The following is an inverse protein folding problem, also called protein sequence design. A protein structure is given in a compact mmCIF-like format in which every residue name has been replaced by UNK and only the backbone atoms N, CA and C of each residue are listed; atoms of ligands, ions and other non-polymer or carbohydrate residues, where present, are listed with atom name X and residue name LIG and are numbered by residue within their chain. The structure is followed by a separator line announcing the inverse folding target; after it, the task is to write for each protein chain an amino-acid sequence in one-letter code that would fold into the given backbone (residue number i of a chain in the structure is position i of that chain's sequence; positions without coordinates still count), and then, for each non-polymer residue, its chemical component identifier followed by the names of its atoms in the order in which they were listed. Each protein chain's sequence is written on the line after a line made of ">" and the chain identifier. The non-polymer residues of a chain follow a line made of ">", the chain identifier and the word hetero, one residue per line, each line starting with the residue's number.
data_IF_626418411397
#
_entry.id   IF_626418411397
#
_cell.length_a   1.000
_cell.length_b   1.000
_cell.length_c   1.000
_cell.angle_alpha   90.00
_cell.angle_beta   90.00
_cell.angle_gamma   90.00
#
_symmetry.space_group_name_H-M   'P 1'
#
loop_
_entity.id
_entity.type
_entity.pdbx_description
1 polymer ?
#
# COMPACT_ATOMS: atom_id res chain seq x y z
N UNK A 1 3.44 -3.74 12.85
CA UNK A 1 3.41 -2.48 12.40
C UNK A 1 2.62 -1.85 12.26
N UNK A 2 1.54 -2.79 11.28
CA UNK A 2 0.58 -1.85 10.71
C UNK A 2 -0.56 -1.66 11.97
N UNK A 3 -1.07 -2.34 12.85
CA UNK A 3 -1.80 -2.42 14.12
C UNK A 3 -1.55 -1.14 14.73
N UNK A 4 -0.30 -0.59 14.89
CA UNK A 4 0.41 0.29 15.61
C UNK A 4 0.06 2.25 15.04
N UNK A 5 0.96 1.89 13.88
CA UNK A 5 0.15 3.17 13.03
C UNK A 5 -1.02 3.25 12.22
N UNK A 6 -1.93 2.48 12.24
CA UNK A 6 -2.94 1.99 11.93
C UNK A 6 -4.35 2.39 12.91
N UNK A 7 -4.44 1.56 13.93
CA UNK A 7 -5.44 1.22 14.59
C UNK A 7 -5.82 1.82 15.69
N UNK A 8 -4.61 2.13 16.03
CA UNK A 8 -4.45 2.90 18.03
C UNK A 8 -4.43 4.56 17.25
N UNK A 9 -3.94 4.88 16.45
CA UNK A 9 -4.50 6.78 16.18
C UNK A 9 -5.87 6.89 15.19
N UNK A 10 -6.13 5.81 14.55
CA UNK A 10 -7.52 5.93 14.12
C UNK A 10 -8.68 5.35 15.63
N UNK A 11 -8.39 5.37 16.19
CA UNK A 11 -9.62 5.28 17.55
C UNK A 11 -9.28 5.86 18.40
N UNK A 12 -7.80 6.18 18.65
CA UNK A 12 -7.90 7.36 19.59
C UNK A 12 -8.41 8.74 18.97
N UNK A 13 -7.66 9.34 17.91
CA UNK A 13 -7.96 9.90 17.01
C UNK A 13 -9.55 10.28 16.68
N UNK A 14 -10.12 9.23 16.53
CA UNK A 14 -11.81 9.23 16.18
C UNK A 14 -12.89 9.46 17.56
N UNK A 15 -12.24 9.58 18.79
CA UNK A 15 -13.29 10.40 19.71
C UNK A 15 -12.73 11.52 19.96
N UNK A 16 -11.65 12.40 19.49
CA UNK A 16 -11.57 13.92 19.74
C UNK A 16 -12.53 15.01 19.02
N UNK A 17 -13.01 14.65 18.03
CA UNK A 17 -13.36 15.31 16.57
C UNK A 17 -14.78 14.81 16.34
N UNK A 18 -16.05 15.39 15.65
CA UNK A 18 -16.72 15.21 15.06
C UNK A 18 -17.49 15.94 13.82
N UNK A 19 -16.68 16.11 12.92
CA UNK A 19 -17.30 17.14 11.80
C UNK A 19 -18.52 17.08 11.10
N UNK A 20 -19.48 17.39 10.75
CA UNK A 20 -20.48 17.30 10.04
C UNK A 20 -20.27 17.20 8.30
N UNK A 21 -19.71 15.87 8.20
CA UNK A 21 -20.28 15.60 6.55
C UNK A 21 -21.20 14.69 5.84
N UNK A 22 -21.42 15.24 4.76
CA UNK A 22 -22.53 14.66 4.43
C UNK A 22 -22.89 12.78 4.44
N UNK A 23 -23.64 12.15 4.86
CA UNK A 23 -23.84 11.07 5.08
C UNK A 23 -23.49 10.14 3.85
N UNK A 24 -23.67 10.83 2.49
CA UNK A 24 -22.70 10.18 1.59
C UNK A 24 -21.42 9.46 1.56
N UNK A 25 -21.12 10.54 1.84
CA UNK A 25 -19.66 10.18 2.20
C UNK A 25 -18.84 9.15 3.13
N UNK A 26 -20.42 8.51 4.47
CA UNK A 26 -19.96 8.03 5.20
C UNK A 26 -19.91 6.13 4.38
N UNK A 27 -20.78 6.23 3.79
CA UNK A 27 -21.07 4.91 2.92
C UNK A 27 -19.40 4.52 1.87
N UNK A 28 -19.19 5.35 1.13
CA UNK A 28 -17.61 6.07 0.45
C UNK A 28 -16.73 5.48 1.22
N UNK A 29 -16.62 5.67 3.03
CA UNK A 29 -15.88 5.46 4.08
C UNK A 29 -16.03 3.45 3.91
N UNK A 30 -17.82 3.33 4.20
CA UNK A 30 -17.75 1.60 4.57
C UNK A 30 -17.23 1.00 3.47
N UNK A 31 -17.25 1.18 2.16
CA UNK A 31 -16.63 0.80 0.89
C UNK A 31 -15.07 0.69 0.85
N UNK A 32 -14.08 1.85 1.25
CA UNK A 32 -12.97 2.38 1.07
C UNK A 32 -12.24 1.29 2.34
N UNK A 33 -12.73 1.32 3.32
CA UNK A 33 -12.18 0.34 4.64
C UNK A 33 -11.91 -0.93 4.37
N UNK A 34 -13.04 -2.12 3.97
CA UNK A 34 -12.82 -3.16 3.31
C UNK A 34 -11.92 -3.43 2.41
N UNK A 35 -12.02 -2.37 1.14
CA UNK A 35 -11.38 -2.76 -0.02
C UNK A 35 -9.57 -2.22 0.37
N UNK A 36 -9.39 -1.68 1.54
CA UNK A 36 -8.02 -1.20 1.53
C UNK A 36 -8.14 -2.08 2.49
N UNK A 37 -8.82 -2.92 3.24
CA UNK A 37 -8.10 -4.23 4.15
C UNK A 37 -7.93 -5.36 3.19
N UNK A 38 -8.85 -5.54 2.38
CA UNK A 38 -8.41 -6.98 1.12
C UNK A 38 -7.39 -6.20 0.39
N UNK A 39 -6.91 -4.99 0.10
CA UNK A 39 -5.54 -4.91 -0.69
C UNK A 39 -4.57 -4.80 0.11
N UNK A 40 -4.48 -4.46 1.31
CA UNK A 40 -3.30 -4.72 2.12
C UNK A 40 -3.13 -6.08 2.60
N UNK A 41 -4.27 -6.91 3.06
CA UNK A 41 -4.07 -8.34 3.47
C UNK A 41 -3.56 -9.09 2.23
N UNK A 42 -4.05 -8.73 0.58
CA UNK A 42 -3.66 -9.66 -0.21
C UNK A 42 -2.11 -9.21 -0.80
N UNK A 43 -1.77 -7.79 -0.59
CA UNK A 43 -0.48 -7.64 -0.48
C UNK A 43 0.41 -8.05 0.40
N UNK A 44 0.18 -8.15 1.70
CA UNK A 44 1.36 -8.57 2.58
C UNK A 44 1.42 -9.79 2.57
N UNK A 45 0.35 -11.08 2.32
CA UNK A 45 0.16 -12.15 1.57
C UNK A 45 1.11 -12.58 1.05
N UNK A 46 1.06 -12.17 -0.88
CA UNK A 46 2.35 -11.82 -2.06
C UNK A 46 3.70 -11.71 -1.38
N UNK A 47 3.32 -10.56 -0.58
CA UNK A 47 4.89 -10.27 0.13
C UNK A 47 5.09 -11.64 0.81
N UNK A 48 4.93 -11.79 1.48
CA UNK A 48 5.65 -13.40 2.57
C UNK A 48 5.57 -14.52 1.76
N UNK A 49 4.71 -14.99 0.88
CA UNK A 49 4.98 -16.21 0.40
C UNK A 49 6.08 -16.08 -0.79
N UNK A 50 6.38 -14.86 -1.65
CA UNK A 50 7.15 -14.74 -2.55
C UNK A 50 8.69 -14.01 -2.18
N UNK A 51 8.46 -13.08 -1.16
CA UNK A 51 9.40 -12.64 -0.88
C UNK A 51 10.72 -13.40 0.26
N UNK A 52 10.23 -14.49 0.23
CA UNK A 52 11.58 -15.56 1.27
C UNK A 52 12.29 -15.07 1.99
N UNK A 53 11.14 -13.93 2.93
CA UNK A 53 11.84 -13.03 4.17
C UNK A 53 10.81 -12.04 4.82
N UNK A 54 11.05 -11.50 5.87
CA UNK A 54 9.97 -10.85 6.67
C UNK A 54 9.69 -9.34 6.44
N UNK A 55 8.67 -8.91 6.57
CA UNK A 55 8.64 -7.55 6.40
C UNK A 55 9.53 -6.31 7.68
N UNK A 56 10.22 -7.20 8.23
CA UNK A 56 11.25 -6.30 9.15
C UNK A 56 12.28 -6.11 8.58
N UNK A 57 13.03 -4.76 9.09
CA UNK A 57 14.02 -4.42 8.04
C UNK A 57 15.68 -5.76 8.82
N UNK A 58 14.92 -6.14 9.58
CA UNK A 58 16.34 -7.20 10.34
C UNK A 58 16.58 -8.31 9.27
N UNK A 59 15.47 -8.86 8.12
CA UNK A 59 15.44 -10.51 7.10
C UNK A 59 14.41 -9.57 6.41
N UNK A 60 15.19 -8.67 5.73
CA UNK A 60 14.65 -8.02 4.22
C UNK A 60 14.68 -9.24 2.95
N UNK A 61 13.63 -8.76 2.29
CA UNK A 61 13.44 -10.02 1.18
C UNK A 61 14.38 -10.38 0.34
N UNK A 62 14.66 -11.73 0.33
CA UNK A 62 15.91 -12.13 -0.93
C UNK A 62 15.55 -11.79 -2.02
N UNK A 63 14.36 -11.83 -3.17
CA UNK A 63 13.73 -11.46 -3.87
C UNK A 63 13.21 -10.01 -4.47
N UNK A 64 13.03 -9.69 -5.00
CA UNK A 64 12.12 -8.59 -5.61
C UNK A 64 10.48 -9.57 -5.74
N UNK A 65 9.75 -8.89 -5.12
CA UNK A 65 8.01 -9.33 -5.41
C UNK A 65 6.95 -8.84 -6.36
N UNK A 66 7.31 -9.20 -7.69
CA UNK A 66 6.67 -8.50 -8.55
C UNK A 66 5.36 -9.58 -8.87
N UNK A 67 4.44 -9.59 -8.25
CA UNK A 67 3.59 -10.51 -8.24
C UNK A 67 2.25 -10.26 -7.50
N UNK A 68 0.90 -10.48 -8.27
CA UNK A 68 -0.27 -10.20 -7.33
C UNK A 68 -0.54 -8.27 -7.76
N UNK A 69 -0.90 -7.97 -6.34
CA UNK A 69 -1.20 -6.36 -6.41
C UNK A 69 0.15 -5.59 -6.89
N UNK A 70 1.40 -6.56 -6.62
CA UNK A 70 2.85 -5.85 -7.03
C UNK A 70 3.28 -5.20 -8.09
N UNK A 71 1.93 -5.96 -9.49
CA UNK A 71 2.28 -6.20 -10.99
C UNK A 71 1.87 -4.46 -11.47
N UNK A 72 0.87 -3.95 -10.34
CA UNK A 72 0.02 -2.97 -10.79
C UNK A 72 0.11 -2.12 -10.53
N UNK A 73 0.93 -1.59 -9.33
CA UNK A 73 1.51 -0.66 -8.64
C UNK A 73 2.56 -1.58 -7.27
N UNK A 74 3.47 0.16 -7.52
CA UNK A 74 4.92 -0.18 -6.73
C UNK A 74 4.42 -0.87 -5.23
N UNK A 75 3.76 0.26 -4.72
CA UNK A 75 3.33 0.29 -3.66
C UNK A 75 2.15 -0.15 -1.95
N UNK A 76 1.18 -1.43 -3.59
CA UNK A 76 -0.22 -1.16 -2.90
C UNK A 76 -0.19 -1.60 -1.20
N UNK A 77 0.39 -2.33 -0.62
CA UNK A 77 0.36 -2.54 0.72
C UNK A 77 0.06 -0.75 1.69
N UNK A 78 0.71 -0.06 1.22
CA UNK A 78 0.83 1.42 1.34
C UNK A 78 -0.59 1.82 1.36
N UNK A 79 -1.04 1.51 -0.10
CA UNK A 79 -1.91 2.40 -0.48
C UNK A 79 -3.59 1.73 0.02
N UNK A 80 -3.23 0.25 0.50
CA UNK A 80 -4.36 -0.34 1.22
C UNK A 80 -4.54 0.17 3.00
N UNK A 81 -3.35 0.40 3.64
CA UNK A 81 -3.35 1.06 4.87
C UNK A 81 -3.89 2.66 4.70
N UNK A 82 -3.79 3.08 3.65
CA UNK A 82 -4.08 4.92 3.67
C UNK A 82 -5.71 4.91 3.26
N UNK A 83 -6.04 3.92 2.61
CA UNK A 83 -7.13 3.91 2.10
C UNK A 83 -8.48 3.40 3.23
N UNK A 84 -7.75 2.36 4.48
CA UNK A 84 -7.97 1.95 5.60
C UNK A 84 -8.05 3.55 6.27
N UNK A 85 -7.68 4.21 6.59
CA UNK A 85 -7.11 5.42 7.38
C UNK A 85 -8.19 6.03 7.18
N UNK A 86 -8.25 6.91 5.57
CA UNK A 86 -9.41 7.39 4.88
C UNK A 86 -10.41 7.15 5.16
N UNK A 87 -10.99 5.88 5.00
CA UNK A 87 -12.25 5.41 5.45
C UNK A 87 -12.46 5.46 6.81
N UNK A 88 -11.72 5.04 7.48
CA UNK A 88 -12.09 5.36 9.06
C UNK A 88 -12.28 6.85 9.16
N UNK A 89 -11.69 7.92 8.61
CA UNK A 89 -11.76 9.41 9.18
C UNK A 89 -13.35 9.67 8.11
N UNK A 90 -13.94 9.19 7.20
CA UNK A 90 -15.31 9.21 6.53
C UNK A 90 -16.14 8.19 7.37
N UNK A 91 -15.85 7.16 7.68
CA UNK A 91 -17.01 6.52 9.34
C UNK A 91 -17.00 7.16 10.38
N UNK A 92 -16.30 7.45 10.97
CA UNK A 92 -15.99 7.93 12.02
C UNK A 92 -16.11 9.55 11.90
N UNK A 93 -16.50 10.43 11.08
CA UNK A 93 -16.43 11.55 10.75
C UNK A 93 -16.12 12.55 11.12
N UNK A 94 -14.40 11.98 11.62
CA UNK A 94 -13.47 12.74 12.30
C UNK A 94 -12.51 13.22 11.46
N UNK A 95 -12.54 14.90 12.11
CA UNK A 95 -11.38 16.07 11.20
C UNK A 95 -10.02 15.43 11.62
N UNK A 96 -9.71 14.92 12.81
CA UNK A 96 -8.97 14.49 13.70
C UNK A 96 -8.24 13.42 12.09
N UNK A 97 -8.93 12.54 12.47
CA UNK A 97 -8.56 11.04 11.34
C UNK A 97 -8.04 11.65 9.93
N UNK A 98 -8.88 12.29 9.90
CA UNK A 98 -8.63 13.34 8.13
C UNK A 98 -7.38 13.94 8.02
N UNK A 99 -7.28 14.57 9.24
CA UNK A 99 -5.83 15.16 9.26
C UNK A 99 -4.76 14.33 9.55
N UNK A 100 -4.62 13.28 10.40
CA UNK A 100 -3.80 12.20 10.11
C UNK A 100 -3.38 11.22 9.00
N UNK A 101 -4.81 11.35 8.42
CA UNK A 101 -4.34 10.44 7.08
C UNK A 101 -4.04 11.21 6.01
N UNK A 102 -4.12 12.58 6.14
CA UNK A 102 -3.26 13.27 5.24
C UNK A 102 -1.62 13.54 5.36
N UNK A 103 -1.12 13.69 6.84
CA UNK A 103 0.07 13.43 7.26
C UNK A 103 0.60 12.13 7.06
N UNK A 104 -0.21 10.88 6.79
CA UNK A 104 0.71 10.12 6.90
C UNK A 104 0.69 9.18 5.39
N UNK A 105 -0.03 10.16 4.12
CA UNK A 105 0.08 10.44 2.92
C UNK A 105 1.59 10.64 2.54
N UNK A 106 1.95 12.10 3.41
CA UNK A 106 3.61 12.59 3.20
C UNK A 106 4.46 12.03 3.94
N UNK A 107 4.13 11.62 4.84
CA UNK A 107 5.45 10.31 5.42
C UNK A 107 5.30 9.29 4.70
N UNK A 108 4.47 8.90 4.53
CA UNK A 108 4.58 7.62 3.74
C UNK A 108 5.35 7.84 2.04
N UNK A 109 5.25 8.99 1.24
CA UNK A 109 5.81 9.21 0.20
C UNK A 109 7.13 9.40 0.90
N UNK A 110 7.74 10.66 1.62
CA UNK A 110 9.19 10.95 1.86
C UNK A 110 9.50 9.16 2.42
N UNK A 111 9.11 8.65 3.28
CA UNK A 111 9.25 7.26 3.41
C UNK A 111 10.03 6.43 2.31
N UNK A 112 9.30 6.31 1.93
CA UNK A 112 9.15 5.29 0.29
C UNK A 112 10.66 5.94 -0.65
N UNK A 113 10.49 7.31 -1.05
CA UNK A 113 11.33 8.04 -1.65
C UNK A 113 12.86 7.93 -1.20
N UNK A 114 13.06 8.13 0.48
CA UNK A 114 14.25 8.13 0.62
C UNK A 114 14.76 7.17 1.06
N UNK A 115 14.27 6.67 1.61
CA UNK A 115 14.54 5.23 2.53
C UNK A 115 14.55 3.96 1.69
N UNK A 116 12.97 3.35 1.13
CA UNK A 116 12.77 2.31 0.89
C UNK A 116 13.29 2.65 -0.40
N UNK A 117 12.95 2.97 -1.43
CA UNK A 117 13.77 3.11 -2.72
C UNK A 117 15.19 3.01 -3.25
N UNK A 118 16.01 3.71 -2.60
CA UNK A 118 16.62 3.51 -2.62
C UNK A 118 18.32 2.36 -1.98
N UNK A 119 17.44 1.44 -1.17
CA UNK A 119 17.55 0.17 -0.67
C UNK A 119 17.40 -0.70 -1.83
N UNK A 120 16.27 -0.38 -2.15
CA UNK A 120 15.60 -1.66 -3.09
C UNK A 120 16.70 -1.29 -4.41
N UNK A 121 16.63 -0.40 -4.33
CA UNK A 121 17.53 0.00 -6.18
C UNK A 121 19.51 -0.52 -5.49
N UNK A 122 19.89 -0.42 -4.20
CA UNK A 122 20.83 -0.89 -4.39
C UNK A 122 21.27 -2.36 -4.06
N UNK A 123 20.22 -3.11 -3.86
CA UNK A 123 20.08 -4.28 -3.57
C UNK A 123 19.77 -5.14 -4.65
N UNK A 124 18.92 -4.80 -5.69
CA UNK A 124 18.27 -5.24 -7.15
C UNK A 124 18.64 -5.00 -8.11
N UNK A 125 19.16 -3.93 -8.35
CA UNK A 125 20.03 -3.04 -9.07
C UNK A 125 19.05 -2.98 -10.54
N UNK A 126 19.21 -3.78 -11.72
CA UNK A 126 18.60 -4.14 -13.09
C UNK A 126 17.61 -4.27 -12.72
N UNK A 127 17.02 -5.94 -11.61
CA UNK A 127 15.92 -5.87 -11.49
C UNK A 127 14.64 -5.38 -11.02
N UNK A 128 15.02 -4.50 -10.05
CA UNK A 128 14.41 -3.11 -9.71
C UNK A 128 14.22 -1.85 -10.89
N UNK A 129 15.34 -1.70 -11.52
CA UNK A 129 15.36 -0.35 -12.54
C UNK A 129 14.35 -0.95 -13.76
N UNK A 130 14.57 -2.56 -13.80
CA UNK A 130 13.08 -2.62 -14.84
C UNK A 130 11.56 -2.96 -14.11
N UNK A 131 11.62 -3.44 -13.28
CA UNK A 131 10.31 -3.24 -12.27
C UNK A 131 10.02 -1.70 -12.32
N UNK A 132 10.77 -0.80 -11.94
CA UNK A 132 10.87 0.88 -11.82
C UNK A 132 9.62 1.50 -13.33
N UNK A 133 10.44 0.60 -14.69
CA UNK A 133 10.32 1.42 -15.75
C UNK A 133 8.95 0.67 -16.43
N UNK A 134 8.22 -0.46 -15.75
CA UNK A 134 7.13 -1.21 -15.62
C UNK A 134 5.83 -0.87 -15.15
N UNK A 135 6.25 -0.47 -13.79
CA UNK A 135 5.17 -0.06 -12.90
C UNK A 135 5.40 1.34 -12.10
N UNK A 136 4.50 1.96 -12.08
CA UNK A 136 4.09 3.13 -10.95
C UNK A 136 4.21 3.17 -9.68
N UNK A 137 4.84 3.90 -8.92
CA UNK A 137 4.52 4.25 -7.44
C UNK A 137 3.48 3.83 -6.81
N UNK A 138 2.53 5.03 -7.23
CA UNK A 138 0.93 4.74 -6.69
C UNK A 138 -0.05 4.63 -7.53
N UNK A 139 0.22 5.25 -8.64
CA UNK A 139 -1.08 5.00 -9.39
C UNK A 139 -1.15 3.54 -10.29
N UNK A 140 -2.13 2.36 -9.96
CA UNK A 140 -2.39 1.62 -11.02
C UNK A 140 -1.57 1.83 -12.70
N UNK A 141 -1.00 0.87 -13.45
CA UNK A 141 -0.98 0.88 -14.73
C UNK A 141 -1.08 -0.17 -15.54
N UNK A 142 -2.49 -0.19 -15.67
CA UNK A 142 -3.70 -1.19 -16.42
C UNK A 142 -2.76 -1.87 -17.65
N UNK A 143 -2.06 -1.13 -18.44
CA UNK A 143 -1.71 -1.67 -19.57
C UNK A 143 -0.91 -2.90 -19.57
N UNK A 144 0.44 -2.94 -18.52
CA UNK A 144 1.20 -3.94 -18.45
C UNK A 144 1.05 -5.02 -17.55
N UNK A 145 -0.20 -5.21 -16.67
CA UNK A 145 -0.57 -6.30 -16.20
C UNK A 145 -1.23 -7.42 -17.09
N UNK A 146 -1.61 -7.43 -17.84
CA UNK A 146 -2.01 -8.37 -18.83
C UNK A 146 -0.55 -8.87 -19.93
N UNK A 147 0.73 -8.00 -20.03
CA UNK A 147 1.40 -8.62 -20.66
C UNK A 147 2.38 -9.47 -19.85
N UNK A 148 2.48 -9.10 -18.19
CA UNK A 148 3.62 -9.54 -17.82
C UNK A 148 2.71 -11.14 -16.99
N UNK A 149 1.28 -10.78 -17.06
CA UNK A 149 0.52 -11.86 -17.05
C UNK A 149 0.43 -13.30 -18.34
N UNK A 150 0.79 -12.49 -19.31
CA UNK A 150 0.43 -13.34 -20.14
C UNK A 150 2.53 -14.14 -20.53
N UNK A 151 3.64 -13.36 -20.09
CA UNK A 151 4.43 -14.01 -20.07
C UNK A 151 4.88 -15.36 -19.30
N UNK A 152 4.18 -14.80 -18.09
CA UNK A 152 4.28 -15.90 -17.08
C UNK A 152 3.20 -17.37 -17.42
N UNK A 153 2.51 -17.03 -17.92
CA UNK A 153 1.18 -18.19 -18.58
C UNK A 153 2.31 -19.12 -19.64
N UNK A 154 2.99 -18.34 -20.17
CA UNK A 154 3.81 -18.83 -21.53
C UNK A 154 5.44 -19.42 -20.99
N UNK A 155 5.56 -19.16 -19.49
CA UNK A 155 6.90 -19.76 -19.11
C UNK A 155 8.15 -18.95 -19.35
N UNK A 156 8.28 -18.19 -20.29
CA UNK A 156 9.42 -17.84 -20.48
C UNK A 156 9.57 -16.28 -19.18
N UNK A 157 11.39 -16.87 -18.76
CA UNK A 157 11.57 -15.87 -18.05
C UNK A 157 11.88 -14.50 -18.11
N UNK A 158 10.84 -13.64 -17.60
CA UNK A 158 10.88 -11.72 -17.40
C UNK A 158 12.70 -11.35 -17.21
#
# INVERSE_FOLDING_TARGET
>A
MIGIFVVLPVVGLSRLDTFALPEVLRYAGLVLLPAGAALSYTSFWFFIRHGRGTAFPTDPPRELVVRGPYLYVRNPMYIGNLAIIFGAALCFRSAAVLVYAVAMCVVTHLYVTLSEEPVLDRRYRDSYARYVSTTRRWLPRWSHGSAIARAERSGRPI
#
